data_IF_924448605529
#
_entry.id   IF_924448605529
#
_cell.length_a   1.000
_cell.length_b   1.000
_cell.length_c   1.000
_cell.angle_alpha   90.00
_cell.angle_beta   90.00
_cell.angle_gamma   90.00
#
_symmetry.space_group_name_H-M   'P 1'
#
loop_
_entity.id
_entity.type
_entity.pdbx_description
1 polymer ?
#
# COMPACT_ATOMS: atom_id res chain seq x y z
N UNK A 1 -20.58 16.65 -4.83
CA UNK A 1 -21.61 15.65 -4.29
C UNK A 1 -22.55 15.62 -4.16
N UNK A 2 -23.32 16.41 -3.40
CA UNK A 2 -24.51 16.87 -3.43
C UNK A 2 -25.13 16.28 -5.24
N UNK A 3 -24.87 17.75 -6.22
CA UNK A 3 -25.55 17.05 -7.49
C UNK A 3 -24.99 15.64 -8.35
N UNK A 4 -24.37 15.24 -7.88
CA UNK A 4 -23.60 13.62 -8.07
C UNK A 4 -24.71 12.91 -7.63
N UNK A 5 -25.05 13.03 -6.17
CA UNK A 5 -26.12 12.20 -5.80
C UNK A 5 -27.53 12.75 -6.14
N UNK A 6 -27.60 13.72 -6.56
CA UNK A 6 -29.06 14.18 -7.04
C UNK A 6 -29.17 13.53 -8.69
N UNK A 7 -28.13 13.60 -9.36
CA UNK A 7 -28.05 13.30 -10.59
C UNK A 7 -28.11 11.55 -10.73
N UNK A 8 -27.53 10.59 -9.81
CA UNK A 8 -27.76 9.49 -9.48
C UNK A 8 -28.95 9.07 -9.14
N UNK A 9 -29.49 9.77 -7.97
CA UNK A 9 -30.75 9.30 -7.53
C UNK A 9 -32.06 9.38 -8.78
N UNK A 10 -31.96 10.26 -9.32
CA UNK A 10 -32.63 10.55 -10.73
C UNK A 10 -32.79 9.58 -11.60
N UNK A 11 -31.56 8.91 -11.29
CA UNK A 11 -31.07 7.47 -12.78
C UNK A 11 -31.80 6.05 -11.86
N UNK A 12 -31.10 6.52 -10.72
CA UNK A 12 -31.32 4.91 -9.90
C UNK A 12 -32.42 4.95 -8.72
N UNK A 13 -32.77 6.04 -8.50
CA UNK A 13 -33.50 5.97 -7.05
C UNK A 13 -33.25 6.31 -5.74
N UNK A 14 -33.71 7.22 -4.84
CA UNK A 14 -32.91 8.40 -3.87
C UNK A 14 -32.14 7.08 -2.99
N UNK A 15 -32.66 5.74 -2.71
CA UNK A 15 -31.76 4.69 -1.82
C UNK A 15 -30.47 3.88 -2.90
N UNK A 16 -30.53 3.22 -4.09
CA UNK A 16 -29.57 3.27 -4.82
C UNK A 16 -28.45 4.19 -5.10
N UNK A 17 -28.81 5.19 -4.84
CA UNK A 17 -28.08 6.70 -4.79
C UNK A 17 -26.94 6.82 -3.57
N UNK A 18 -27.81 6.77 -2.29
CA UNK A 18 -27.55 6.88 -1.34
C UNK A 18 -26.67 5.94 -0.61
N UNK A 19 -27.03 4.29 -0.97
CA UNK A 19 -26.21 3.74 -1.40
C UNK A 19 -24.33 3.28 -2.37
N UNK A 20 -24.58 4.03 -3.16
CA UNK A 20 -23.80 3.88 -4.21
C UNK A 20 -22.46 5.68 -3.64
N UNK A 21 -23.21 6.33 -2.86
CA UNK A 21 -22.34 7.19 -2.61
C UNK A 21 -21.68 6.50 -1.56
N UNK A 22 -21.97 6.32 -0.61
CA UNK A 22 -21.81 5.65 0.82
C UNK A 22 -21.32 4.25 0.97
N UNK A 23 -21.06 3.55 0.01
CA UNK A 23 -20.46 1.86 -0.20
C UNK A 23 -19.93 2.21 -1.59
N UNK A 24 -19.73 2.89 -2.76
CA UNK A 24 -19.79 2.55 -3.79
C UNK A 24 -19.72 1.39 -4.66
N UNK A 25 -20.46 1.36 -5.71
CA UNK A 25 -20.35 0.11 -6.70
C UNK A 25 -19.27 -0.94 -6.81
N UNK A 26 -18.72 -0.45 -6.83
CA UNK A 26 -17.26 -1.40 -7.12
C UNK A 26 -16.73 -2.16 -5.89
N UNK A 27 -16.45 -1.39 -4.79
CA UNK A 27 -16.17 -1.05 -3.31
C UNK A 27 -17.15 -1.73 -2.16
N UNK A 28 -18.16 -1.99 -2.42
CA UNK A 28 -19.31 -1.93 -1.42
C UNK A 28 -18.83 -3.00 -0.37
N UNK A 29 -18.55 -4.47 -1.36
CA UNK A 29 -18.28 -5.08 -0.64
C UNK A 29 -16.82 -5.44 0.32
N UNK A 30 -16.22 -4.52 0.27
CA UNK A 30 -15.04 -4.37 1.03
C UNK A 30 -14.73 -3.15 2.00
N UNK A 31 -16.45 -2.52 1.85
CA UNK A 31 -16.42 -1.47 3.24
C UNK A 31 -17.84 -2.36 3.96
N UNK A 32 -18.63 -3.30 3.36
CA UNK A 32 -19.43 -4.13 4.12
C UNK A 32 -19.43 -4.91 4.96
N UNK A 33 -18.19 -6.34 4.12
CA UNK A 33 -18.22 -7.73 5.07
C UNK A 33 -17.18 -7.45 5.68
N UNK A 34 -16.32 -6.75 5.37
CA UNK A 34 -14.78 -6.29 6.45
C UNK A 34 -14.01 -7.59 5.96
N UNK A 35 -12.64 -7.38 5.46
CA UNK A 35 -12.08 -8.67 5.49
C UNK A 35 -10.88 -8.60 6.76
N UNK A 36 -11.75 -10.47 7.36
CA UNK A 36 -10.67 -10.97 8.18
C UNK A 36 -8.66 -10.77 8.35
N UNK A 37 -8.57 -10.56 6.81
CA UNK A 37 -6.92 -10.22 6.95
C UNK A 37 -6.73 -8.51 7.52
N UNK A 38 -7.83 -7.91 7.00
CA UNK A 38 -7.95 -6.10 7.24
C UNK A 38 -7.63 -6.25 9.02
N UNK A 39 -8.71 -7.22 9.41
CA UNK A 39 -8.62 -6.91 11.30
C UNK A 39 -7.36 -7.79 11.90
N UNK A 40 -6.96 -8.16 11.23
CA UNK A 40 -5.06 -9.10 11.89
C UNK A 40 -4.16 -7.96 11.31
N UNK A 41 -4.01 -7.58 10.62
CA UNK A 41 -2.97 -6.48 9.61
C UNK A 41 -3.12 -5.29 10.42
N UNK A 42 -3.87 -4.56 11.15
CA UNK A 42 -4.43 -3.16 11.23
C UNK A 42 -3.91 -3.00 12.71
N UNK A 43 -3.66 -4.21 13.79
CA UNK A 43 -2.52 -3.99 14.97
C UNK A 43 -1.82 -3.57 14.49
N UNK A 44 -0.88 -4.42 13.94
CA UNK A 44 0.39 -4.50 13.38
C UNK A 44 1.00 -3.75 12.73
N UNK A 45 0.06 -2.79 11.84
CA UNK A 45 0.34 -1.41 11.51
C UNK A 45 0.48 -0.50 12.75
N UNK A 46 -0.34 -0.72 13.50
CA UNK A 46 -0.27 0.67 14.62
C UNK A 46 0.80 -0.03 15.50
N UNK A 47 1.24 -1.09 16.05
CA UNK A 47 2.77 -1.51 16.54
C UNK A 47 3.26 -1.01 15.47
N UNK A 48 3.41 -1.31 14.68
CA UNK A 48 4.90 -0.58 13.69
C UNK A 48 5.09 0.62 13.67
N UNK A 49 3.64 1.44 14.09
CA UNK A 49 3.87 2.71 14.23
C UNK A 49 4.43 3.48 15.34
N UNK A 50 4.31 2.63 16.57
CA UNK A 50 4.81 3.25 17.65
C UNK A 50 6.03 2.27 18.30
N UNK A 51 6.82 1.92 17.94
CA UNK A 51 7.93 0.90 18.93
C UNK A 51 8.35 1.80 19.92
N UNK A 52 7.57 3.18 20.10
CA UNK A 52 8.13 3.93 21.37
C UNK A 52 6.83 4.01 22.59
N UNK A 53 7.24 5.12 23.60
CA UNK A 53 6.12 5.07 24.73
C UNK A 53 4.82 5.66 24.18
N UNK A 54 4.49 6.27 22.81
CA UNK A 54 3.43 7.08 22.52
C UNK A 54 2.02 5.87 23.01
N UNK A 55 2.06 4.61 22.73
CA UNK A 55 1.57 3.26 22.57
C UNK A 55 0.77 3.36 24.46
N UNK A 56 1.93 3.17 25.23
CA UNK A 56 1.55 3.03 26.26
C UNK A 56 0.70 4.13 27.18
N UNK A 57 1.62 5.52 26.82
CA UNK A 57 1.19 6.37 27.06
C UNK A 57 -0.49 6.62 26.76
N UNK A 58 -1.01 6.74 25.83
CA UNK A 58 -2.13 6.43 25.18
C UNK A 58 -2.98 5.89 25.84
N UNK A 59 -2.61 4.27 26.69
CA UNK A 59 -3.28 4.04 27.36
C UNK A 59 -3.46 4.61 28.96
N UNK A 60 -2.97 4.96 29.38
CA UNK A 60 -2.77 6.26 30.34
C UNK A 60 -2.95 7.68 30.09
N UNK A 61 -3.26 7.94 29.19
CA UNK A 61 -4.36 9.38 28.77
C UNK A 61 -5.64 8.95 28.72
N UNK A 62 -6.22 7.19 28.47
CA UNK A 62 -7.26 7.37 28.36
C UNK A 62 -8.19 7.17 29.35
N UNK A 63 -7.12 6.59 30.38
CA UNK A 63 -7.35 6.43 32.05
C UNK A 63 -7.49 7.91 32.47
N UNK A 64 -6.44 8.57 32.47
CA UNK A 64 -7.05 10.27 32.94
C UNK A 64 -7.95 11.12 32.59
N UNK A 65 -7.78 10.78 31.35
CA UNK A 65 -8.39 11.81 30.65
C UNK A 65 -9.85 12.52 30.62
N UNK A 66 -10.95 11.94 31.46
CA UNK A 66 -11.98 12.27 32.25
C UNK A 66 -11.58 13.29 33.31
N UNK A 67 -10.32 12.93 34.30
CA UNK A 67 -9.77 14.00 35.00
C UNK A 67 -9.65 14.68 34.58
N UNK A 68 -8.70 14.99 33.56
CA UNK A 68 -7.80 15.94 32.72
C UNK A 68 -8.77 16.97 32.04
N UNK A 69 -9.58 16.66 31.20
CA UNK A 69 -10.34 16.99 30.18
C UNK A 69 -12.02 17.30 30.66
N UNK A 70 -12.79 16.60 31.29
CA UNK A 70 -14.13 16.52 32.08
C UNK A 70 -14.68 15.47 31.60
N UNK A 71 -16.15 15.16 31.69
CA UNK A 71 -16.64 14.47 31.38
C UNK A 71 -17.08 14.60 29.64
N UNK A 72 -17.73 15.83 29.20
CA UNK A 72 -17.93 16.29 27.75
C UNK A 72 -16.82 16.09 26.75
N UNK A 73 -15.42 16.35 27.20
CA UNK A 73 -14.57 16.48 26.03
C UNK A 73 -13.84 15.12 25.99
N UNK A 74 -13.65 14.35 27.46
CA UNK A 74 -13.48 12.87 27.44
C UNK A 74 -14.05 11.94 26.37
N UNK A 75 -15.46 11.89 26.21
CA UNK A 75 -16.29 11.73 25.64
C UNK A 75 -16.42 11.61 23.96
N UNK A 76 -16.21 13.20 23.68
CA UNK A 76 -15.78 13.41 22.13
C UNK A 76 -14.39 13.04 22.27
N UNK A 77 -13.63 13.33 22.76
CA UNK A 77 -12.11 12.69 22.27
C UNK A 77 -12.34 11.23 22.41
N UNK A 78 -12.84 10.15 23.35
CA UNK A 78 -12.81 9.14 23.32
C UNK A 78 -13.69 8.42 22.17
N UNK A 79 -14.77 9.04 21.49
CA UNK A 79 -15.96 8.70 20.48
C UNK A 79 -14.83 8.96 19.26
N UNK A 80 -14.67 10.04 19.37
CA UNK A 80 -13.63 10.35 17.62
C UNK A 80 -12.29 9.17 18.24
N UNK A 81 -11.75 8.83 18.98
CA UNK A 81 -10.47 8.29 18.68
C UNK A 81 -10.75 6.73 18.00
N UNK A 82 -12.03 6.01 18.98
CA UNK A 82 -13.23 4.80 18.73
C UNK A 82 -13.18 4.85 17.39
N UNK A 83 -13.94 5.58 16.52
CA UNK A 83 -14.62 5.66 15.28
C UNK A 83 -13.27 5.69 14.23
N UNK A 84 -12.49 6.39 14.54
CA UNK A 84 -10.80 6.81 13.66
C UNK A 84 -10.61 5.50 13.74
N UNK A 85 -10.09 4.62 14.68
CA UNK A 85 -9.43 2.93 14.78
C UNK A 85 -10.79 1.89 14.20
N UNK A 86 -11.90 1.59 14.16
CA UNK A 86 -12.74 1.11 13.94
C UNK A 86 -13.08 1.15 12.85
N UNK A 87 -13.13 2.48 12.19
CA UNK A 87 -12.92 2.76 10.47
C UNK A 87 -12.04 2.53 9.74
N UNK A 88 -10.89 2.15 10.12
CA UNK A 88 -9.43 2.06 9.79
C UNK A 88 -9.17 0.69 10.05
N UNK A 89 -9.66 0.03 11.11
CA UNK A 89 -9.26 -1.72 10.66
C UNK A 89 -10.52 -2.28 9.95
N UNK A 90 -11.62 -1.62 9.92
CA UNK A 90 -12.93 -2.14 8.69
C UNK A 90 -12.47 -2.02 7.68
N UNK A 91 -11.94 -0.81 7.25
CA UNK A 91 -11.56 -0.54 5.47
C UNK A 91 -10.74 -0.91 5.15
N UNK A 92 -11.08 -2.54 4.67
CA UNK A 92 -10.01 -3.36 4.03
C UNK A 92 -9.72 -2.99 2.06
N UNK A 93 -8.84 -1.65 1.87
CA UNK A 93 -8.38 -1.65 1.13
C UNK A 93 -6.62 -2.03 0.65
N UNK A 94 -6.28 -1.98 -0.11
CA UNK A 94 -4.87 -1.79 -0.23
C UNK A 94 -3.86 -0.78 0.50
N UNK A 95 -4.37 0.49 0.66
CA UNK A 95 -3.75 1.83 1.37
C UNK A 95 -4.73 1.79 2.84
N UNK A 96 -4.65 0.77 3.32
CA UNK A 96 -5.65 0.99 4.76
C UNK A 96 -4.90 1.65 5.52
N UNK A 97 -2.92 1.92 5.61
CA UNK A 97 -2.57 2.60 7.00
C UNK A 97 -3.13 4.03 6.51
N UNK A 98 -3.63 4.45 5.49
CA UNK A 98 -3.65 5.83 5.57
C UNK A 98 -5.12 6.16 6.22
N UNK A 99 -6.36 5.38 6.62
CA UNK A 99 -7.05 5.73 7.40
C UNK A 99 -6.65 5.46 8.88
N UNK A 100 -5.78 5.12 9.40
CA UNK A 100 -5.42 5.28 10.52
C UNK A 100 -4.57 6.89 11.10
N UNK A 101 -4.07 7.58 10.05
CA UNK A 101 -3.80 9.18 10.23
C UNK A 101 -4.27 9.46 11.48
N UNK A 102 -6.02 10.05 10.82
CA UNK A 102 -6.71 10.56 11.91
C UNK A 102 -6.99 9.89 13.20
N UNK A 103 -6.73 8.97 13.33
CA UNK A 103 -6.55 7.87 14.74
C UNK A 103 -4.83 8.42 15.47
N UNK A 104 -3.92 8.50 14.37
CA UNK A 104 -2.65 8.60 14.79
C UNK A 104 -2.90 10.09 15.76
N UNK A 105 -3.46 10.85 15.20
CA UNK A 105 -3.11 11.91 15.63
C UNK A 105 -4.09 12.31 17.33
N UNK A 106 -5.17 11.74 17.01
CA UNK A 106 -5.73 11.21 18.51
C UNK A 106 -5.06 10.24 19.45
N UNK A 107 -4.32 9.41 18.81
CA UNK A 107 -3.60 8.28 19.89
C UNK A 107 -2.03 9.67 20.54
N UNK A 108 -2.03 10.07 19.87
CA UNK A 108 -0.96 11.31 20.22
C UNK A 108 -1.26 12.85 21.16
N UNK A 109 -2.51 12.80 20.95
CA UNK A 109 -3.14 13.34 22.11
C UNK A 109 -3.20 12.68 23.50
N UNK A 110 -4.13 11.71 23.41
CA UNK A 110 -3.74 10.70 24.66
C UNK A 110 -2.55 10.53 24.73
N UNK A 111 -1.83 10.52 24.36
CA UNK A 111 -0.25 10.27 24.40
C UNK A 111 0.27 11.20 25.57
N UNK A 112 0.00 12.59 25.13
CA UNK A 112 0.36 13.82 25.63
C UNK A 112 -0.10 13.74 26.81
N UNK A 113 -1.77 13.32 27.21
CA UNK A 113 -2.35 13.19 28.53
C UNK A 113 -1.64 12.46 29.26
N UNK A 114 -1.26 11.07 28.85
CA UNK A 114 -0.76 9.84 29.91
C UNK A 114 0.80 10.81 30.38
N UNK A 115 1.12 11.51 29.24
CA UNK A 115 2.26 12.37 29.46
C UNK A 115 2.65 12.81 30.82
N UNK A 116 1.87 13.67 30.80
CA UNK A 116 1.10 14.95 31.73
C UNK A 116 0.77 14.04 32.86
N UNK A 117 0.30 13.33 33.07
CA UNK A 117 -0.78 12.32 34.29
C UNK A 117 0.64 11.63 35.06
N UNK A 118 1.64 11.13 34.40
CA UNK A 118 2.87 10.48 35.01
C UNK A 118 3.74 11.27 35.28
N UNK A 119 3.84 12.61 34.79
CA UNK A 119 5.15 13.46 35.03
C UNK A 119 4.41 14.39 36.45
N UNK A 120 3.16 14.58 36.67
CA UNK A 120 3.02 14.47 38.32
C UNK A 120 3.35 14.00 39.44
N UNK A 121 4.04 12.60 38.60
CA UNK A 121 3.63 11.66 39.95
C UNK A 121 5.80 11.46 40.08
N UNK A 122 6.15 12.31 39.92
CA UNK A 122 7.45 12.97 40.15
C UNK A 122 8.65 12.00 39.34
N UNK A 123 8.11 11.39 38.23
CA UNK A 123 9.25 10.82 37.21
C UNK A 123 8.88 11.67 35.50
N UNK A 124 9.08 12.79 35.69
CA UNK A 124 9.09 13.82 34.51
C UNK A 124 10.75 13.69 33.76
N UNK A 125 11.94 13.85 34.55
CA UNK A 125 12.59 13.59 33.92
C UNK A 125 13.12 12.38 32.85
N UNK A 126 12.74 11.30 33.40
CA UNK A 126 13.19 9.71 33.45
C UNK A 126 12.27 9.44 32.00
N UNK A 127 10.93 9.79 32.15
CA UNK A 127 10.11 9.64 31.14
C UNK A 127 10.34 10.55 30.07
N UNK A 128 10.57 11.85 30.21
CA UNK A 128 11.14 12.46 29.22
C UNK A 128 12.39 11.88 28.35
N UNK A 129 13.42 11.35 29.18
CA UNK A 129 14.65 10.38 28.78
C UNK A 129 14.14 9.43 27.79
N UNK A 130 13.32 8.82 28.36
CA UNK A 130 12.79 7.85 27.96
C UNK A 130 12.05 7.70 26.64
N UNK A 131 11.22 8.59 26.68
CA UNK A 131 10.40 9.59 25.04
C UNK A 131 11.37 9.30 24.71
N UNK A 132 12.54 10.43 24.27
CA UNK A 132 13.53 11.26 23.39
C UNK A 132 14.38 9.65 23.06
N UNK A 133 14.57 8.99 23.92
CA UNK A 133 15.86 7.92 23.80
C UNK A 133 14.75 6.72 22.68
N UNK A 134 13.56 6.46 23.34
CA UNK A 134 13.08 5.40 22.29
C UNK A 134 12.16 5.93 20.51
N UNK A 135 12.28 7.21 20.63
CA UNK A 135 11.95 8.33 19.50
C UNK A 135 12.84 7.82 18.77
N UNK A 136 14.46 8.37 19.31
CA UNK A 136 15.43 8.31 18.20
C UNK A 136 15.51 6.59 17.80
N UNK A 137 15.29 5.64 18.88
CA UNK A 137 15.58 4.14 18.75
C UNK A 137 14.28 4.34 17.01
N UNK A 138 13.34 5.02 17.43
CA UNK A 138 12.56 4.48 15.96
C UNK A 138 13.45 4.53 14.70
N UNK A 139 13.89 5.17 14.04
CA UNK A 139 14.33 5.50 12.66
C UNK A 139 15.42 3.99 12.91
N UNK A 140 16.16 3.32 13.87
CA UNK A 140 16.75 2.30 14.05
C UNK A 140 16.14 1.09 13.87
N UNK A 141 14.98 0.79 14.44
CA UNK A 141 13.70 -0.10 14.05
C UNK A 141 13.28 0.00 12.62
N UNK A 142 13.08 0.65 11.94
CA UNK A 142 12.63 0.92 10.71
C UNK A 142 13.88 0.39 9.67
N UNK A 143 14.91 0.74 10.11
CA UNK A 143 16.42 0.37 9.66
C UNK A 143 17.02 -1.43 9.29
N UNK A 144 16.48 -1.57 10.53
CA UNK A 144 16.92 -3.51 11.00
C UNK A 144 15.52 -4.26 10.59
N UNK A 145 14.65 -3.99 10.28
CA UNK A 145 13.20 -4.87 10.04
C UNK A 145 12.91 -5.71 8.71
N UNK A 146 14.02 -4.76 7.50
CA UNK A 146 14.34 -5.75 6.62
C UNK A 146 15.10 -6.84 6.63
N UNK A 147 16.01 -6.45 7.17
CA UNK A 147 16.79 -7.55 7.21
C UNK A 147 16.90 -8.90 8.92
N UNK A 148 15.71 -8.35 9.52
CA UNK A 148 15.21 -9.12 10.19
C UNK A 148 14.15 -10.21 9.85
N UNK A 149 13.55 -9.34 8.94
CA UNK A 149 12.41 -10.07 7.98
C UNK A 149 12.97 -11.22 7.11
N UNK A 150 13.90 -10.89 6.33
CA UNK A 150 14.59 -11.48 5.45
C UNK A 150 15.78 -12.71 5.76
N UNK A 151 16.10 -12.64 7.77
CA UNK A 151 16.75 -13.50 8.04
C UNK A 151 15.76 -14.24 8.84
N UNK A 152 14.58 -14.69 8.81
CA UNK A 152 13.40 -15.00 9.73
C UNK A 152 12.67 -15.80 8.89
N UNK A 153 12.59 -15.24 7.26
CA UNK A 153 11.71 -15.76 6.18
C UNK A 153 10.20 -15.38 6.37
N UNK A 154 10.07 -13.87 7.34
CA UNK A 154 9.34 -13.32 7.43
C UNK A 154 8.20 -12.73 6.63
N UNK A 155 7.01 -13.51 5.75
CA UNK A 155 6.35 -12.70 4.82
C UNK A 155 6.00 -11.13 4.49
N UNK A 156 6.32 -10.47 3.89
CA UNK A 156 6.34 -9.19 3.71
C UNK A 156 5.27 -9.05 2.67
N UNK A 157 3.84 -8.36 2.61
CA UNK A 157 3.27 -7.91 1.35
C UNK A 157 3.75 -7.45 0.62
N UNK A 158 3.76 -7.34 -0.76
CA UNK A 158 3.82 -7.26 -2.25
C UNK A 158 4.57 -8.34 -3.08
N UNK A 159 4.77 -7.95 -4.10
CA UNK A 159 5.28 -8.28 -5.33
C UNK A 159 6.91 -9.01 -4.85
N UNK A 160 7.25 -10.36 -4.89
CA UNK A 160 8.71 -10.89 -4.71
C UNK A 160 9.03 -10.86 -6.32
N UNK A 161 8.62 -11.05 -7.61
CA UNK A 161 8.64 -11.45 -8.92
C UNK A 161 9.20 -10.18 -9.57
N UNK A 162 8.96 -9.17 -8.90
CA UNK A 162 9.69 -7.64 -9.99
C UNK A 162 10.97 -7.85 -9.92
N UNK A 163 11.98 -7.91 -10.92
CA UNK A 163 13.41 -7.81 -10.47
C UNK A 163 13.66 -6.31 -9.92
N UNK A 164 14.71 -6.34 -9.16
CA UNK A 164 15.34 -5.35 -8.52
C UNK A 164 14.40 -4.92 -7.55
N UNK A 165 13.29 -4.95 -7.10
CA UNK A 165 12.53 -4.76 -5.99
C UNK A 165 12.62 -5.39 -4.85
N UNK A 166 13.50 -4.99 -4.04
CA UNK A 166 13.93 -5.41 -2.31
C UNK A 166 12.51 -5.66 -1.62
N UNK A 167 11.34 -6.48 -1.55
CA UNK A 167 9.93 -6.43 -0.96
C UNK A 167 9.97 -5.40 0.38
N UNK A 168 10.55 -6.38 1.45
CA UNK A 168 10.63 -6.20 2.54
C UNK A 168 11.57 -4.76 3.17
N UNK A 169 12.49 -3.99 1.98
CA UNK A 169 13.44 -2.80 2.07
C UNK A 169 11.93 -1.92 1.48
N UNK A 170 11.16 -2.06 0.50
CA UNK A 170 10.20 -1.47 -0.38
C UNK A 170 9.13 -1.01 0.81
N UNK A 171 8.34 -2.04 1.65
CA UNK A 171 7.67 -2.03 2.46
C UNK A 171 8.12 -1.31 4.05
N UNK A 172 8.96 -2.05 4.24
CA UNK A 172 8.73 -1.66 5.87
C UNK A 172 9.94 -0.25 6.06
N UNK A 173 10.59 0.49 4.91
CA UNK A 173 11.43 1.18 5.29
C UNK A 173 10.82 2.31 4.99
N UNK A 174 10.69 3.47 5.70
CA UNK A 174 9.30 4.83 5.05
C UNK A 174 10.47 5.73 4.16
N UNK A 175 11.58 5.74 4.67
CA UNK A 175 12.73 7.09 3.02
C UNK A 175 12.99 5.68 2.35
N UNK A 176 12.44 6.87 0.94
CA UNK A 176 12.64 6.18 -0.09
C UNK A 176 13.68 6.97 -0.95
N UNK A 177 14.50 7.49 -0.45
CA UNK A 177 15.84 8.95 -0.78
C UNK A 177 16.72 7.54 -2.07
N UNK A 178 17.10 6.73 -1.45
CA UNK A 178 18.23 5.77 -2.30
C UNK A 178 17.06 4.85 -2.97
N UNK A 179 15.82 4.67 -3.26
CA UNK A 179 15.16 3.56 -3.19
C UNK A 179 14.85 4.11 -5.04
N UNK A 180 15.60 3.03 -5.65
CA UNK A 180 15.78 3.59 -7.35
C UNK A 180 15.59 1.93 -8.11
N UNK A 181 14.36 0.82 -7.62
CA UNK A 181 14.00 -0.12 -8.31
C UNK A 181 13.13 -0.31 -9.32
N UNK A 182 12.40 0.69 -8.93
CA UNK A 182 11.69 1.02 -10.02
C UNK A 182 12.42 1.31 -11.71
N UNK A 183 13.50 2.60 -11.52
CA UNK A 183 14.30 2.99 -12.38
C UNK A 183 15.08 2.34 -13.06
N UNK A 184 15.64 1.18 -12.38
CA UNK A 184 16.93 0.35 -12.85
C UNK A 184 15.75 -0.89 -13.79
N UNK A 185 14.60 -1.22 -13.14
CA UNK A 185 13.62 -2.19 -13.75
C UNK A 185 13.39 -1.60 -15.54
N UNK A 186 12.83 -0.38 -15.06
CA UNK A 186 12.12 0.73 -16.47
C UNK A 186 13.40 0.68 -16.89
N UNK A 187 14.89 0.61 -16.82
CA UNK A 187 16.13 1.03 -17.84
C UNK A 187 16.22 -0.04 -18.62
N UNK A 188 16.12 -1.54 -17.44
CA UNK A 188 16.51 -2.96 -17.88
C UNK A 188 15.49 -3.35 -19.05
N UNK A 189 14.59 -3.09 -18.07
CA UNK A 189 13.03 -3.69 -19.16
C UNK A 189 13.25 -2.83 -20.93
N UNK A 190 13.45 -1.71 -20.93
CA UNK A 190 13.65 -0.87 -22.12
C UNK A 190 14.91 -1.44 -22.70
N UNK A 191 15.93 -1.69 -22.32
CA UNK A 191 17.40 -2.55 -22.93
C UNK A 191 16.91 -3.46 -23.24
N UNK A 192 16.66 -4.40 -22.53
CA UNK A 192 15.64 -5.53 -23.27
C UNK A 192 15.45 -5.75 -24.25
N UNK A 193 14.53 -5.15 -24.24
CA UNK A 193 13.13 -5.26 -25.77
C UNK A 193 13.60 -4.92 -26.98
N UNK A 194 13.74 -5.64 -27.96
CA UNK A 194 13.87 -5.21 -29.11
C UNK A 194 13.30 -3.93 -30.00
N UNK A 195 13.29 -3.05 -30.92
CA UNK A 195 12.42 -2.47 -31.69
C UNK A 195 11.16 -3.15 -32.52
N UNK A 196 9.51 -2.82 -32.28
CA UNK A 196 8.43 -3.41 -32.63
C UNK A 196 7.83 -4.17 -31.41
N UNK A 197 8.90 -3.89 -30.23
CA UNK A 197 8.04 -5.17 -29.46
C UNK A 197 6.86 -4.76 -28.62
N UNK A 198 6.22 -5.88 -28.14
CA UNK A 198 5.06 -4.86 -27.09
C UNK A 198 5.48 -5.75 -26.08
N UNK A 199 5.00 -4.33 -24.65
CA UNK A 199 5.64 -4.45 -23.58
C UNK A 199 4.19 -4.71 -22.85
N UNK A 200 3.55 -5.61 -21.78
CA UNK A 200 2.77 -5.68 -21.12
C UNK A 200 2.44 -5.58 -19.93
N UNK A 201 2.93 -4.42 -19.09
CA UNK A 201 2.55 -4.12 -18.31
C UNK A 201 1.52 -4.08 -17.05
N UNK A 202 1.32 -3.94 -16.06
CA UNK A 202 0.25 -3.72 -14.63
C UNK A 202 0.85 -2.30 -14.26
N UNK A 203 -0.80 -1.52 -13.95
CA UNK A 203 -0.50 -0.13 -13.54
C UNK A 203 0.75 0.58 -13.05
N UNK A 204 1.38 -0.51 -12.04
CA UNK A 204 2.24 -0.24 -11.11
C UNK A 204 3.89 0.10 -11.89
N UNK A 205 4.00 -0.91 -12.82
CA UNK A 205 5.32 -1.00 -13.66
C UNK A 205 5.26 0.09 -14.79
N UNK A 206 3.62 0.35 -15.53
CA UNK A 206 3.35 0.31 -16.54
C UNK A 206 4.13 2.07 -16.61
N UNK A 207 3.83 3.27 -15.75
CA UNK A 207 4.20 4.45 -15.41
C UNK A 207 5.34 4.47 -15.42
N UNK A 208 6.45 4.19 -15.09
CA UNK A 208 7.80 4.08 -14.55
C UNK A 208 8.68 3.24 -15.39
N UNK A 209 8.09 2.74 -16.82
CA UNK A 209 8.66 2.51 -17.87
C UNK A 209 8.28 3.22 -19.21
N UNK A 210 6.98 3.82 -18.75
CA UNK A 210 6.99 4.89 -19.98
C UNK A 210 7.26 6.31 -19.82
N UNK A 211 7.57 6.17 -18.21
CA UNK A 211 8.80 7.85 -18.00
C UNK A 211 10.16 7.55 -18.78
N UNK A 212 10.69 6.47 -18.41
CA UNK A 212 11.99 6.55 -19.05
C UNK A 212 12.07 5.81 -20.29
N UNK A 213 11.31 5.33 -20.52
CA UNK A 213 10.87 5.14 -22.93
C UNK A 213 11.04 6.60 -23.43
N UNK A 214 10.14 8.02 -22.33
CA UNK A 214 9.90 9.04 -23.12
C UNK A 214 11.30 9.72 -22.86
N UNK A 215 12.03 9.45 -22.16
CA UNK A 215 12.97 10.33 -21.40
C UNK A 215 14.01 9.88 -22.11
N UNK A 216 14.59 8.77 -21.79
CA UNK A 216 15.83 8.09 -22.42
C UNK A 216 15.67 7.25 -23.66
N UNK A 217 14.67 6.98 -24.25
CA UNK A 217 14.62 5.88 -25.20
C UNK A 217 13.40 6.18 -26.19
N UNK A 218 13.44 7.62 -26.43
CA UNK A 218 12.16 8.26 -27.45
C UNK A 218 12.18 7.76 -28.49
N UNK A 219 12.94 7.12 -29.32
CA UNK A 219 13.29 7.21 -30.87
C UNK A 219 13.12 5.50 -30.97
N UNK A 220 12.70 4.91 -29.57
CA UNK A 220 12.70 3.29 -29.27
C UNK A 220 10.90 2.63 -29.94
N UNK A 221 11.00 2.53 -31.01
CA UNK A 221 9.63 1.67 -31.58
C UNK A 221 9.34 0.35 -30.46
N UNK A 222 8.52 0.99 -29.62
CA UNK A 222 8.22 0.07 -28.61
C UNK A 222 6.71 0.61 -28.24
N UNK A 223 6.17 -1.12 -28.21
CA UNK A 223 4.31 -0.42 -27.60
C UNK A 223 4.23 -0.99 -26.10
N UNK A 224 3.73 -0.33 -25.41
CA UNK A 224 3.42 -0.28 -24.09
C UNK A 224 2.27 -0.44 -24.06
N UNK A 225 1.73 -1.78 -23.63
CA UNK A 225 0.53 -1.75 -22.73
C UNK A 225 -0.69 -1.93 -21.14
N UNK A 226 -1.44 -1.35 -20.76
CA UNK A 226 -1.42 -1.84 -19.35
C UNK A 226 -2.52 -2.89 -19.64
N UNK A 227 -1.92 -3.97 -18.36
CA UNK A 227 -2.81 -5.10 -18.49
C UNK A 227 -4.17 -4.78 -17.78
N UNK A 228 -4.87 -5.40 -18.76
CA UNK A 228 -6.43 -5.81 -18.21
C UNK A 228 -7.66 -4.31 -19.07
N UNK A 229 -6.36 -3.15 -19.30
CA UNK A 229 -7.20 -2.37 -20.43
C UNK A 229 -6.80 -2.45 -22.09
N UNK A 230 -5.57 -2.46 -22.54
CA UNK A 230 -5.45 -2.44 -23.60
C UNK A 230 -4.79 -4.08 -24.16
N UNK A 231 -4.56 -4.93 -23.24
CA UNK A 231 -4.14 -6.29 -23.84
C UNK A 231 -5.04 -6.97 -23.74
N UNK A 232 -6.30 -7.22 -24.36
CA UNK A 232 -7.10 -8.10 -25.07
C UNK A 232 -6.93 -8.67 -26.32
N UNK A 233 -7.29 -9.99 -26.12
CA UNK A 233 -6.85 -11.06 -27.22
C UNK A 233 -6.58 -10.06 -29.09
N UNK A 234 -7.88 -9.47 -28.81
CA UNK A 234 -7.48 -8.91 -30.26
C UNK A 234 -6.99 -8.02 -30.23
N UNK A 235 -5.99 -6.97 -29.58
CA UNK A 235 -5.30 -6.64 -29.67
C UNK A 235 -4.07 -7.03 -29.55
N UNK A 236 -3.46 -8.20 -28.98
CA UNK A 236 -2.15 -8.58 -29.17
C UNK A 236 -2.41 -10.34 -29.49
N UNK A 237 -2.44 -10.67 -30.96
CA UNK A 237 -3.07 -11.52 -31.47
C UNK A 237 -1.58 -12.91 -30.94
N UNK A 238 -2.61 -14.25 -30.84
CA UNK A 238 -1.91 -15.14 -30.32
C UNK A 238 -0.25 -15.57 -31.42
N UNK A 239 0.47 -15.38 -31.28
CA UNK A 239 1.93 -15.72 -32.06
C UNK A 239 2.61 -14.39 -32.52
N UNK A 240 1.83 -13.49 -31.87
CA UNK A 240 2.92 -11.75 -31.90
C UNK A 240 4.40 -11.88 -31.44
N UNK A 241 5.02 -11.62 -32.59
CA UNK A 241 6.72 -11.88 -31.95
C UNK A 241 7.04 -10.84 -30.80
N UNK A 242 8.08 -11.28 -30.22
CA UNK A 242 8.88 -10.57 -29.54
C UNK A 242 7.49 -9.34 -28.57
N UNK A 243 6.85 -10.22 -27.56
CA UNK A 243 5.45 -10.47 -26.47
C UNK A 243 6.25 -9.92 -25.31
N UNK A 244 6.54 -9.12 -24.10
CA UNK A 244 7.05 -9.13 -23.01
C UNK A 244 5.93 -8.87 -21.69
N UNK A 245 6.28 -9.35 -20.31
CA UNK A 245 5.68 -9.35 -19.74
C UNK A 245 6.49 -8.87 -18.23
N UNK A 246 6.45 -7.78 -17.45
CA UNK A 246 6.70 -7.59 -16.03
C UNK A 246 6.43 -8.34 -14.94
N UNK A 247 5.58 -9.66 -15.19
CA UNK A 247 5.55 -10.95 -14.59
C UNK A 247 4.78 -12.03 -15.06
N UNK A 248 5.18 -13.05 -14.76
CA UNK A 248 4.21 -14.56 -15.39
C UNK A 248 3.69 -15.09 -13.47
N UNK A 249 3.06 -13.82 -13.03
CA UNK A 249 2.66 -14.49 -11.70
C UNK A 249 1.24 -14.57 -12.04
N UNK A 250 0.23 -15.65 -11.25
CA UNK A 250 -1.45 -15.22 -11.20
C UNK A 250 -2.00 -13.70 -11.18
N UNK A 251 -2.49 -13.38 -12.14
CA UNK A 251 -3.00 -11.88 -12.27
C UNK A 251 -2.45 -11.13 -12.79
N UNK A 252 -1.41 -10.97 -13.42
CA UNK A 252 -0.13 -9.88 -13.82
C UNK A 252 -0.17 -10.18 -15.43
N UNK A 253 -0.94 -11.06 -15.92
CA UNK A 253 -0.61 -11.25 -17.38
C UNK A 253 -2.54 -11.52 -17.67
N UNK A 254 -2.90 -11.90 -18.67
CA UNK A 254 -4.14 -11.86 -19.36
C UNK A 254 -4.77 -13.42 -19.21
N UNK A 255 -5.54 -14.42 -18.50
CA UNK A 255 -5.64 -16.15 -18.04
C UNK A 255 -5.92 -16.45 -19.67
N UNK A 256 -6.51 -15.58 -20.91
CA UNK A 256 -6.15 -16.63 -21.98
C UNK A 256 -4.31 -16.93 -22.37
N UNK A 257 -3.47 -15.98 -22.12
CA UNK A 257 -2.49 -16.64 -22.66
C UNK A 257 -2.06 -17.45 -21.57
N UNK A 258 -2.52 -17.93 -21.10
CA UNK A 258 -1.98 -19.62 -19.94
C UNK A 258 -2.27 -20.38 -21.07
N UNK A 259 -3.54 -20.64 -21.80
CA UNK A 259 -3.61 -21.43 -22.87
C UNK A 259 -2.73 -21.82 -23.87
N UNK A 260 -2.11 -20.31 -24.25
CA UNK A 260 -1.58 -20.58 -25.41
C UNK A 260 -0.27 -19.96 -25.47
N UNK A 261 0.43 -19.97 -24.38
CA UNK A 261 1.88 -19.27 -23.72
C UNK A 261 2.24 -20.12 -22.81
N UNK A 262 3.72 -19.92 -23.05
CA UNK A 262 4.43 -19.97 -21.43
C UNK A 262 5.56 -19.16 -21.55
N UNK A 263 6.09 -18.57 -20.31
CA UNK A 263 6.56 -17.48 -19.67
C UNK A 263 8.35 -17.95 -19.26
N UNK A 264 9.54 -17.72 -20.21
CA UNK A 264 10.52 -17.21 -19.69
C UNK A 264 11.42 -16.38 -19.38
N UNK A 265 12.02 -16.18 -18.18
CA UNK A 265 12.80 -14.61 -17.85
C UNK A 265 14.16 -15.27 -17.98
N UNK A 266 14.62 -14.80 -18.54
CA UNK A 266 16.37 -15.35 -19.13
C UNK A 266 16.74 -14.46 -17.68
N UNK A 267 17.94 -15.16 -17.52
CA UNK A 267 18.74 -14.61 -16.13
C UNK A 267 19.63 -13.07 -16.56
N UNK A 268 19.41 -12.23 -15.22
CA UNK A 268 19.79 -10.82 -15.52
C UNK A 268 18.76 -9.88 -16.12
N UNK A 269 17.20 -10.59 -16.75
CA UNK A 269 16.64 -9.88 -17.69
C UNK A 269 15.73 -9.65 -16.47
N UNK A 270 14.91 -8.08 -17.03
CA UNK A 270 13.42 -8.00 -16.09
C UNK A 270 12.36 -8.04 -16.41
N UNK A 271 12.38 -8.52 -17.80
CA UNK A 271 10.54 -8.70 -18.43
C UNK A 271 10.59 -10.35 -18.56
N UNK A 272 9.70 -10.97 -18.49
CA UNK A 272 9.32 -12.21 -19.08
C UNK A 272 9.36 -12.20 -20.48
N UNK A 273 9.98 -12.95 -21.74
CA UNK A 273 9.28 -13.12 -22.75
C UNK A 273 8.13 -13.92 -22.76
N UNK A 274 7.28 -13.83 -24.08
CA UNK A 274 6.37 -14.52 -23.78
C UNK A 274 6.66 -15.47 -25.23
N UNK A 275 6.44 -17.09 -24.77
CA UNK A 275 7.09 -18.27 -25.95
C UNK A 275 5.33 -18.64 -26.52
N UNK A 276 5.02 -18.89 -27.28
CA UNK A 276 3.54 -19.11 -27.83
C UNK A 276 3.62 -20.64 -27.59
N UNK A 277 2.82 -21.22 -27.85
CA UNK A 277 2.96 -22.47 -27.62
C UNK A 277 2.45 -23.17 -29.24
N UNK A 278 3.12 -24.12 -29.78
CA UNK A 278 2.50 -24.64 -30.96
C UNK A 278 3.70 -23.82 -32.24
N UNK A 279 4.68 -23.03 -32.02
CA UNK A 279 5.36 -22.74 -33.04
C UNK A 279 7.19 -23.22 -32.51
#
# INVERSE_FOLDING_TARGET
MLLLIAFEAAKSGLWPAISSALFGQRWGDNVVKGSVSALKNGPLCVLLNFPNLALPLMFVGIAAMRRLLGGPLAWAVGLMTAMYFLFAVRYSVSDQFMFFVPFYAMAAILAGLGFVRLSEAGKRRWLGVAAIILLAATPVTYSLLPSITQRFNIAVPGRTDLAYRDSPRYWLVPWKNNEDSAGMFARTAMEQVPPGSIVILDSTTFYAVDMIRRLEFSDKDVRLVILGKDSKMDAIPVGTPNVYLDSAGEGYHEKWMDEFATYDRPAGKALFLVVWKGR
#
